data_IF_411035907608
#
_entry.id   IF_411035907608
#
_cell.length_a   1.000
_cell.length_b   1.000
_cell.length_c   1.000
_cell.angle_alpha   90.00
_cell.angle_beta   90.00
_cell.angle_gamma   90.00
#
_symmetry.space_group_name_H-M   'P 1'
#
loop_
_entity.id
_entity.type
_entity.pdbx_description
1 polymer ?
#
# COMPACT_ATOMS: atom_id res chain seq x y z
N UNK A 1 28.65 -15.89 -44.16
CA UNK A 1 28.63 -16.34 -42.62
C UNK A 1 29.30 -16.02 -41.82
N UNK A 2 30.26 -15.00 -41.61
CA UNK A 2 31.26 -14.56 -40.54
C UNK A 2 30.30 -13.32 -39.91
N UNK A 3 29.60 -12.11 -40.62
CA UNK A 3 28.99 -10.97 -40.26
C UNK A 3 27.37 -11.32 -39.60
N UNK A 4 27.26 -12.55 -39.52
CA UNK A 4 25.78 -13.01 -39.63
C UNK A 4 25.63 -13.27 -38.31
N UNK A 5 26.56 -14.10 -38.00
CA UNK A 5 26.89 -14.42 -36.06
C UNK A 5 26.97 -13.28 -35.02
N UNK A 6 27.27 -11.98 -35.39
CA UNK A 6 27.22 -11.02 -34.47
C UNK A 6 26.12 -10.39 -34.68
N UNK A 7 25.11 -10.62 -35.47
CA UNK A 7 23.64 -9.62 -35.31
C UNK A 7 22.56 -10.82 -34.62
N UNK A 8 22.83 -12.01 -35.38
CA UNK A 8 22.16 -12.82 -34.11
C UNK A 8 22.66 -12.70 -32.97
N UNK A 9 23.35 -12.37 -32.15
CA UNK A 9 23.74 -12.28 -30.73
C UNK A 9 23.38 -11.24 -30.40
N UNK A 10 23.80 -10.45 -31.05
CA UNK A 10 22.98 -8.86 -30.56
C UNK A 10 21.25 -8.62 -30.12
N UNK A 11 20.63 -9.54 -31.04
CA UNK A 11 18.89 -9.77 -31.46
C UNK A 11 18.15 -10.35 -30.44
N UNK A 12 19.35 -11.62 -30.02
CA UNK A 12 19.36 -12.74 -28.89
C UNK A 12 19.34 -11.69 -27.41
N UNK A 13 20.40 -11.31 -27.41
CA UNK A 13 20.53 -9.99 -26.27
C UNK A 13 19.80 -9.00 -26.02
N UNK A 14 19.12 -8.24 -26.97
CA UNK A 14 18.50 -7.18 -26.78
C UNK A 14 16.85 -8.04 -26.53
N UNK A 15 16.18 -9.47 -27.03
CA UNK A 15 14.96 -10.03 -26.82
C UNK A 15 15.36 -10.45 -25.14
N UNK A 16 16.47 -10.96 -25.04
CA UNK A 16 16.58 -11.37 -23.29
C UNK A 16 16.23 -9.75 -22.48
N UNK A 17 16.78 -8.96 -22.85
CA UNK A 17 16.47 -7.76 -21.96
C UNK A 17 15.21 -7.18 -21.69
N UNK A 18 14.60 -7.53 -23.03
CA UNK A 18 13.31 -7.18 -22.93
C UNK A 18 12.33 -8.10 -21.77
N UNK A 19 12.50 -9.58 -21.88
CA UNK A 19 12.03 -10.41 -20.98
C UNK A 19 12.38 -10.39 -19.94
N UNK A 20 13.09 -9.73 -19.56
CA UNK A 20 14.13 -9.97 -18.54
C UNK A 20 13.54 -8.42 -17.48
N UNK A 21 12.88 -7.79 -18.31
CA UNK A 21 12.14 -6.17 -17.52
C UNK A 21 11.38 -7.24 -16.36
N UNK A 22 11.58 -7.05 -15.02
CA UNK A 22 10.70 -7.48 -13.75
C UNK A 22 9.51 -6.59 -14.18
N UNK A 23 8.24 -7.07 -13.77
CA UNK A 23 7.38 -6.16 -13.69
C UNK A 23 7.22 -5.21 -12.64
N UNK A 24 6.63 -3.80 -12.58
CA UNK A 24 6.91 -3.07 -11.65
C UNK A 24 5.96 -3.78 -10.39
N UNK A 25 6.52 -4.57 -9.74
CA UNK A 25 6.11 -5.13 -8.65
C UNK A 25 6.07 -4.31 -7.60
N UNK A 26 4.13 -3.56 -7.36
CA UNK A 26 3.62 -2.61 -6.41
C UNK A 26 3.74 -3.37 -5.24
N UNK A 27 4.85 -4.02 -4.59
CA UNK A 27 4.51 -5.33 -3.78
C UNK A 27 4.78 -4.27 -2.28
N UNK A 28 4.88 -3.58 -1.73
CA UNK A 28 5.14 -2.95 -0.53
C UNK A 28 4.30 -1.63 0.11
N UNK A 29 3.53 -1.50 0.93
CA UNK A 29 2.86 -0.14 1.05
C UNK A 29 3.44 0.17 3.02
N UNK A 30 4.34 -0.83 3.52
CA UNK A 30 5.08 -0.39 3.96
C UNK A 30 6.18 1.01 4.30
N UNK A 31 6.91 1.52 5.40
CA UNK A 31 7.72 2.67 5.03
C UNK A 31 8.94 1.87 4.89
N UNK A 32 9.12 0.77 4.81
CA UNK A 32 10.51 0.63 4.00
C UNK A 32 10.22 0.65 2.31
N UNK A 33 9.22 0.87 2.00
CA UNK A 33 8.42 0.58 0.45
C UNK A 33 9.36 2.27 -0.08
N UNK A 34 10.09 1.77 -1.12
CA UNK A 34 10.43 3.05 -1.94
C UNK A 34 10.03 4.51 -2.03
N UNK A 35 8.29 4.13 -2.35
CA UNK A 35 7.25 5.07 -2.82
C UNK A 35 6.72 5.68 -1.54
N UNK A 36 6.61 4.99 0.03
CA UNK A 36 5.99 5.15 1.46
C UNK A 36 7.19 5.76 1.84
N UNK A 37 8.50 5.74 1.58
CA UNK A 37 9.25 5.92 2.68
C UNK A 37 9.33 7.53 2.87
N UNK A 38 8.62 8.63 1.47
CA UNK A 38 8.40 9.70 1.58
C UNK A 38 7.07 10.20 2.04
N UNK A 39 6.15 9.28 2.10
CA UNK A 39 4.90 9.62 2.60
C UNK A 39 4.39 8.76 3.97
N UNK A 40 4.57 9.03 4.90
CA UNK A 40 4.28 8.51 6.34
C UNK A 40 3.02 8.55 6.42
N UNK A 41 2.11 9.57 6.07
CA UNK A 41 0.69 9.25 6.46
C UNK A 41 0.08 7.60 5.29
N UNK A 42 0.80 7.84 4.47
CA UNK A 42 0.43 6.72 4.09
C UNK A 42 1.04 5.53 4.31
N UNK A 43 2.00 5.33 5.35
CA UNK A 43 2.45 4.13 5.87
C UNK A 43 1.32 3.18 6.56
N UNK A 44 1.25 1.81 6.18
CA UNK A 44 0.40 0.53 6.03
C UNK A 44 1.01 -0.08 7.06
N UNK A 45 0.87 -0.29 8.70
CA UNK A 45 1.26 -0.73 9.59
C UNK A 45 1.09 -2.52 9.41
N UNK A 46 -0.15 -3.20 9.09
CA UNK A 46 -1.11 -3.79 9.12
C UNK A 46 -2.10 -4.11 8.64
N UNK A 47 -2.95 -5.36 8.13
CA UNK A 47 -4.30 -5.76 8.13
C UNK A 47 -4.54 -6.74 8.56
N UNK A 48 -5.48 -6.41 9.63
CA UNK A 48 -6.19 -7.84 10.29
C UNK A 48 -7.44 -8.34 9.58
N UNK A 49 -7.81 -9.82 9.60
CA UNK A 49 -9.20 -10.33 9.08
C UNK A 49 -9.69 -11.36 10.04
N UNK A 50 -10.17 -11.24 10.59
CA UNK A 50 -11.15 -12.63 11.09
C UNK A 50 -13.07 -12.49 11.19
N UNK A 51 -13.27 -13.74 11.52
CA UNK A 51 -14.63 -13.99 12.09
C UNK A 51 -14.67 -12.89 13.07
N UNK A 52 -16.48 -12.14 12.58
CA UNK A 52 -16.41 -11.61 14.43
C UNK A 52 -16.92 -12.06 15.12
N UNK A 53 -16.23 -12.06 16.41
CA UNK A 53 -17.01 -12.80 17.71
C UNK A 53 -18.44 -12.43 18.41
N UNK A 54 -18.69 -11.02 18.18
CA UNK A 54 -20.10 -10.89 18.10
C UNK A 54 -21.26 -11.22 16.85
N UNK A 55 -21.18 -11.44 15.59
CA UNK A 55 -21.89 -11.91 14.75
C UNK A 55 -20.95 -12.89 13.52
N UNK A 56 -20.96 -14.39 13.81
CA UNK A 56 -20.12 -15.01 13.15
C UNK A 56 -20.49 -15.17 11.55
N UNK A 57 -21.66 -14.70 11.15
CA UNK A 57 -21.84 -14.79 9.66
C UNK A 57 -20.91 -13.48 9.11
N UNK A 58 -19.72 -12.72 9.93
CA UNK A 58 -19.49 -11.59 9.12
C UNK A 58 -18.31 -11.35 9.69
N UNK A 59 -16.95 -10.81 8.91
CA UNK A 59 -15.64 -10.82 8.82
C UNK A 59 -15.05 -9.43 9.64
N UNK A 60 -14.81 -8.95 10.42
CA UNK A 60 -14.04 -7.89 10.49
C UNK A 60 -12.70 -7.34 9.82
N UNK A 61 -13.10 -6.39 9.24
CA UNK A 61 -11.62 -6.23 8.60
C UNK A 61 -10.95 -4.76 9.49
N UNK A 62 -9.72 -4.94 9.73
CA UNK A 62 -8.49 -3.79 10.20
C UNK A 62 -7.44 -3.55 9.59
N UNK A 63 -7.35 -2.46 9.09
CA UNK A 63 -6.17 -1.64 8.57
C UNK A 63 -5.83 -0.26 9.38
N UNK A 64 -4.63 -1.04 9.84
CA UNK A 64 -3.64 -0.30 10.99
C UNK A 64 -2.57 1.05 9.96
N UNK A 65 -2.57 1.98 10.14
CA UNK A 65 -1.87 3.03 9.76
C UNK A 65 -1.18 4.07 10.56
N UNK A 66 -0.15 4.49 10.06
CA UNK A 66 0.84 5.43 11.25
C UNK A 66 1.64 4.44 12.35
N UNK A 67 2.53 4.12 12.13
CA UNK A 67 2.99 3.16 13.49
C UNK A 67 3.39 4.38 14.78
N UNK A 68 4.01 3.32 15.55
CA UNK A 68 4.34 4.02 16.74
C UNK A 68 4.23 5.40 17.80
N UNK A 69 2.03 5.58 17.85
CA UNK A 69 2.07 6.77 18.61
C UNK A 69 1.63 6.67 20.15
N UNK A 70 3.03 6.79 20.72
CA UNK A 70 3.22 6.93 22.57
C UNK A 70 2.31 7.79 22.95
N UNK A 71 1.51 7.27 24.37
CA UNK A 71 0.55 8.35 25.15
C UNK A 71 1.41 9.28 25.50
N UNK A 72 2.11 9.02 26.11
CA UNK A 72 3.52 10.10 26.80
C UNK A 72 3.49 11.30 25.52
N UNK A 73 3.34 10.88 24.18
CA UNK A 73 3.65 11.75 23.41
C UNK A 73 3.21 13.03 22.73
N UNK A 74 1.61 12.88 24.07
CA UNK A 74 0.61 14.08 23.81
C UNK A 74 1.04 15.55 23.87
N UNK A 75 0.06 16.64 23.58
CA UNK A 75 -0.90 16.30 23.10
C UNK A 75 -0.70 16.25 21.28
N UNK A 76 0.38 16.23 20.83
CA UNK A 76 0.64 16.52 19.33
C UNK A 76 0.50 15.20 19.12
N UNK A 77 -0.55 14.42 17.79
CA UNK A 77 -0.46 12.97 17.33
C UNK A 77 -0.32 13.42 15.76
N UNK A 78 0.44 12.80 14.81
CA UNK A 78 0.17 12.56 13.64
C UNK A 78 -1.21 12.05 13.70
N UNK A 79 -1.88 12.94 12.37
CA UNK A 79 -3.17 13.07 12.00
C UNK A 79 -3.07 12.21 10.23
N UNK A 80 -4.59 11.42 10.56
CA UNK A 80 -4.46 10.90 8.59
C UNK A 80 -4.04 11.98 7.71
N UNK A 81 -3.57 11.71 6.76
CA UNK A 81 -3.04 12.88 5.37
C UNK A 81 -4.64 13.03 4.88
N UNK A 82 -5.26 14.26 4.81
CA UNK A 82 -5.91 14.95 3.80
C UNK A 82 -5.58 14.33 2.66
N UNK A 83 -4.90 14.38 2.00
CA UNK A 83 -4.48 14.16 0.29
C UNK A 83 -4.53 12.45 0.20
N UNK A 84 -4.47 11.48 1.51
CA UNK A 84 -4.47 10.28 1.21
C UNK A 84 -5.46 9.27 0.99
N UNK A 85 -5.73 8.43 -0.09
CA UNK A 85 -6.79 7.32 0.39
C UNK A 85 -6.21 6.69 0.77
N UNK A 86 -7.14 5.85 1.54
CA UNK A 86 -7.21 4.91 2.29
C UNK A 86 -8.14 3.81 2.20
N UNK A 87 -7.40 2.31 1.87
CA UNK A 87 -9.05 1.44 0.57
C UNK A 87 -8.08 -0.02 1.70
N UNK A 88 -9.44 -0.36 1.81
CA UNK A 88 -9.36 -1.94 1.84
C UNK A 88 -10.14 -2.79 0.48
N UNK A 89 -9.16 -3.45 0.40
CA UNK A 89 -9.73 -4.08 -1.43
C UNK A 89 -9.93 -5.40 -1.13
N UNK A 90 -10.92 -5.97 -0.56
CA UNK A 90 -11.42 -7.35 -0.99
C UNK A 90 -11.56 -8.36 -2.58
N UNK A 91 -10.44 -9.53 -2.74
CA UNK A 91 -11.00 -10.23 -3.75
C UNK A 91 -11.66 -11.38 -3.27
N UNK A 92 -13.18 -11.43 -3.54
CA UNK A 92 -14.25 -12.97 -2.79
C UNK A 92 -14.00 -13.53 -3.92
N UNK A 93 -13.62 -13.72 -5.14
CA UNK A 93 -12.98 -14.83 -5.78
C UNK A 93 -12.12 -15.45 -6.37
N UNK A 94 -11.53 -16.40 -7.27
CA UNK A 94 -10.36 -16.79 -7.29
C UNK A 94 -9.22 -15.93 -8.11
N UNK A 95 -9.72 -14.90 -8.64
CA UNK A 95 -8.72 -13.77 -8.68
C UNK A 95 -7.84 -12.86 -7.83
N UNK A 96 -7.15 -12.16 -8.58
CA UNK A 96 -6.26 -11.52 -7.62
C UNK A 96 -7.32 -9.80 -7.87
N UNK A 97 -8.23 -9.85 -8.33
CA UNK A 97 -8.91 -8.69 -8.56
C UNK A 97 -9.65 -8.21 -7.83
N UNK A 98 -9.91 -6.32 -7.62
CA UNK A 98 -10.85 -6.38 -6.59
C UNK A 98 -12.27 -6.43 -6.52
N UNK A 99 -13.16 -7.08 -6.18
CA UNK A 99 -14.34 -7.16 -5.81
C UNK A 99 -15.24 -5.99 -5.54
N UNK A 100 -14.66 -5.28 -3.95
CA UNK A 100 -15.07 -4.64 -2.93
C UNK A 100 -14.18 -3.14 -2.86
N UNK A 101 -14.35 -2.33 -2.61
CA UNK A 101 -13.49 -1.49 -2.04
C UNK A 101 -14.03 -0.87 -0.75
N UNK A 102 -13.30 -0.48 0.30
CA UNK A 102 -13.96 0.39 1.53
C UNK A 102 -12.82 1.05 1.22
N UNK A 103 -13.22 2.29 1.30
CA UNK A 103 -12.40 3.64 1.27
C UNK A 103 -12.63 4.71 2.25
N UNK A 104 -11.62 5.04 2.61
CA UNK A 104 -11.24 6.04 3.78
C UNK A 104 -10.72 7.58 3.06
N UNK A 105 -11.55 8.71 3.23
CA UNK A 105 -10.91 10.06 3.06
C UNK A 105 -10.94 10.79 5.15
N UNK A 106 -9.86 11.29 5.45
CA UNK A 106 -9.80 11.81 6.39
C UNK A 106 -10.12 13.69 6.16
N UNK A 107 -10.69 13.98 6.98
CA UNK A 107 -10.43 16.00 7.25
C UNK A 107 -10.01 16.27 8.43
N UNK A 108 -9.23 17.06 8.97
CA UNK A 108 -8.56 17.05 10.32
C UNK A 108 -9.66 18.72 10.39
N UNK A 109 -10.18 18.51 11.30
CA UNK A 109 -11.04 19.88 12.30
C UNK A 109 -10.09 20.84 13.63
N UNK A 110 -9.70 21.49 13.70
CA UNK A 110 -9.44 22.08 15.24
C UNK A 110 -10.63 22.19 15.66
N UNK A 111 -10.74 21.37 16.70
CA UNK A 111 -12.13 21.40 17.54
C UNK A 111 -12.07 23.37 18.60
N UNK A 112 -10.61 23.45 18.44
CA UNK A 112 -10.96 25.04 19.34
C UNK A 112 -9.53 25.71 19.21
N UNK A 113 -9.87 26.57 18.59
CA UNK A 113 -9.45 27.30 17.50
C UNK A 113 -8.20 27.93 18.68
N UNK A 114 -8.70 28.35 19.92
CA UNK A 114 -8.00 29.24 21.45
C UNK A 114 -7.16 28.43 22.38
N UNK A 115 -6.91 26.77 21.56
CA UNK A 115 -5.84 25.94 21.81
C UNK A 115 -4.65 26.07 21.20
N UNK A 116 -3.54 25.56 21.39
CA UNK A 116 -1.63 25.51 20.83
C UNK A 116 -2.41 24.74 19.18
#
# INVERSE_FOLDING_TARGET
MRKLAPLALSVLLVAVMLIGIPGQTRASSHREAPFITNDPQADNTDVFAFVSPDKPDTVTLIANYIPFQEPAGGPNFHNFGEDVLYEIKVSNNQDVERDISFQFFFRTEIRNPNTF
#
